data_IF_817757696654
#
_entry.id   IF_817757696654
#
_cell.length_a   1.000
_cell.length_b   1.000
_cell.length_c   1.000
_cell.angle_alpha   90.00
_cell.angle_beta   90.00
_cell.angle_gamma   90.00
#
_symmetry.space_group_name_H-M   'P 1'
#
loop_
_entity.id
_entity.type
_entity.pdbx_description
1 polymer ?
#
# COMPACT_ATOMS: atom_id res chain seq x y z
N UNK A 1 -2.95 -3.94 6.84
CA UNK A 1 -3.40 -3.35 5.63
C UNK A 1 -5.18 -2.97 5.56
N UNK A 2 -5.71 -2.70 6.50
CA UNK A 2 -6.75 -2.29 6.34
C UNK A 2 -6.53 -0.65 7.74
N UNK A 3 -5.64 -0.72 8.06
CA UNK A 3 -5.40 0.87 9.03
C UNK A 3 -5.03 1.76 8.30
N UNK A 4 -4.31 1.38 7.04
CA UNK A 4 -3.18 2.95 6.21
C UNK A 4 -4.14 3.40 5.55
N UNK A 5 -4.92 2.18 5.22
CA UNK A 5 -6.21 2.56 3.97
C UNK A 5 -7.52 3.45 4.85
N UNK A 6 -7.73 3.30 6.21
CA UNK A 6 -8.24 4.34 7.06
C UNK A 6 -8.16 5.85 7.20
N UNK A 7 -6.38 6.42 6.39
CA UNK A 7 -5.93 7.33 7.13
C UNK A 7 -6.08 8.02 5.43
N UNK A 8 -6.11 7.46 4.32
CA UNK A 8 -6.47 8.06 3.52
C UNK A 8 -7.84 8.70 2.87
N UNK A 9 -8.02 9.51 3.74
CA UNK A 9 -8.48 11.16 3.69
C UNK A 9 -8.94 11.88 2.53
N UNK A 10 -10.33 12.10 1.48
CA UNK A 10 -10.15 12.35 0.46
C UNK A 10 -9.38 14.46 0.90
N UNK A 11 -9.17 14.37 1.59
CA UNK A 11 -8.82 15.83 2.31
C UNK A 11 -7.48 15.24 3.21
N UNK A 12 -6.79 16.40 3.38
CA UNK A 12 -5.64 17.05 4.56
C UNK A 12 -6.27 17.67 5.63
N UNK A 13 -6.69 17.07 6.53
CA UNK A 13 -6.93 18.20 7.81
C UNK A 13 -5.89 18.79 8.30
N UNK A 14 -4.73 19.10 8.06
CA UNK A 14 -3.74 20.04 8.35
C UNK A 14 -3.24 20.54 7.29
N UNK A 15 -3.93 20.67 6.52
CA UNK A 15 -3.99 22.14 5.12
C UNK A 15 -5.01 22.74 5.03
N UNK A 16 -5.55 22.90 5.84
CA UNK A 16 -7.50 23.32 5.66
C UNK A 16 -6.93 24.81 5.73
N UNK A 17 -6.41 25.16 6.55
CA UNK A 17 -5.91 26.85 6.17
C UNK A 17 -5.27 27.43 4.98
N UNK A 18 -4.59 26.75 4.70
CA UNK A 18 -4.46 27.08 2.57
C UNK A 18 -5.57 27.82 1.67
N UNK A 19 -7.36 27.15 2.37
CA UNK A 19 -8.01 28.00 1.94
C UNK A 19 -8.98 29.42 2.46
N UNK A 20 -7.80 29.67 3.13
CA UNK A 20 -7.85 30.83 3.62
C UNK A 20 -7.23 31.87 2.66
N UNK A 21 -7.54 33.21 2.26
CA UNK A 21 -6.57 33.96 1.19
C UNK A 21 -5.66 35.08 2.18
N UNK A 22 -4.65 34.89 1.65
CA UNK A 22 -3.73 35.68 2.07
C UNK A 22 -3.58 36.90 2.33
N UNK A 23 -4.45 37.67 1.75
CA UNK A 23 -5.03 38.77 2.01
C UNK A 23 -6.02 39.27 2.34
N UNK A 24 -6.60 39.92 3.52
CA UNK A 24 -8.07 40.66 4.06
C UNK A 24 -9.02 40.33 3.13
N UNK A 25 -9.89 39.71 3.21
CA UNK A 25 -10.90 39.54 2.63
C UNK A 25 -12.39 39.94 3.43
N UNK A 26 -13.26 40.76 2.72
CA UNK A 26 -14.60 41.44 3.13
C UNK A 26 -15.76 40.62 2.80
N UNK A 27 -16.83 40.74 3.21
CA UNK A 27 -18.10 39.78 2.71
C UNK A 27 -18.20 40.31 1.41
N UNK A 28 -18.86 38.95 0.75
CA UNK A 28 -19.01 38.64 -1.03
C UNK A 28 -17.22 38.53 -1.42
N UNK A 29 -16.34 38.86 -1.04
CA UNK A 29 -14.98 38.40 -1.35
C UNK A 29 -14.91 36.98 -2.03
N UNK A 30 -14.45 37.03 -3.43
CA UNK A 30 -14.04 35.38 -3.87
C UNK A 30 -12.59 35.65 -4.49
N UNK A 31 -11.81 34.21 -3.82
CA UNK A 31 -10.37 34.02 -4.73
C UNK A 31 -10.23 32.97 -5.29
N UNK A 32 -9.55 32.65 -6.36
CA UNK A 32 -9.26 31.16 -6.32
C UNK A 32 -8.08 30.44 -5.58
N UNK A 33 -8.40 29.41 -5.23
CA UNK A 33 -7.10 28.69 -4.07
C UNK A 33 -5.93 28.22 -4.96
N UNK A 34 -5.25 28.49 -4.75
CA UNK A 34 -4.12 28.07 -5.62
C UNK A 34 -3.49 26.23 -6.05
N UNK A 35 -2.82 26.32 -7.46
CA UNK A 35 -2.92 24.79 -7.90
C UNK A 35 -1.83 23.69 -5.71
N UNK A 36 -0.91 24.93 -5.72
CA UNK A 36 -0.39 23.98 -5.07
C UNK A 36 -1.41 23.61 -3.46
N UNK A 37 -1.50 24.55 -3.21
CA UNK A 37 -2.96 24.49 -2.01
C UNK A 37 -3.74 23.35 -2.36
N UNK A 38 -4.41 23.70 -3.50
CA UNK A 38 -5.63 22.82 -4.21
C UNK A 38 -5.00 20.74 -3.47
N UNK A 39 -3.20 21.38 -4.70
CA UNK A 39 -2.57 19.90 -4.45
C UNK A 39 -2.79 19.22 -3.15
N UNK A 40 -2.13 19.99 -2.01
CA UNK A 40 -1.93 19.76 -0.99
C UNK A 40 -3.28 19.21 -0.12
N UNK A 41 -3.94 20.06 -0.39
CA UNK A 41 -5.59 20.36 0.49
C UNK A 41 -6.13 18.72 -0.02
N UNK A 42 -5.95 18.20 -0.79
CA UNK A 42 -6.59 16.86 -1.62
C UNK A 42 -5.74 15.49 -2.03
N UNK A 43 -4.86 15.53 -0.77
CA UNK A 43 -3.52 14.65 -1.18
C UNK A 43 -3.34 14.14 -2.49
N UNK A 44 -3.48 15.25 -3.82
CA UNK A 44 -3.21 14.50 -4.72
C UNK A 44 -1.51 14.86 -4.95
N UNK A 45 -0.65 14.02 -6.12
CA UNK A 45 0.24 14.24 -6.85
C UNK A 45 1.11 15.54 -7.09
N UNK A 46 0.51 15.96 -8.59
CA UNK A 46 -0.43 16.57 -9.14
C UNK A 46 -1.08 17.34 -9.41
N UNK A 47 -1.62 18.73 -9.79
CA UNK A 47 -3.18 19.43 -9.82
C UNK A 47 -2.45 20.08 -11.54
N UNK A 48 -3.50 19.66 -12.71
CA UNK A 48 -2.52 20.58 -14.11
C UNK A 48 -3.79 21.66 -14.19
N UNK A 49 -4.86 21.38 -14.04
CA UNK A 49 -6.01 22.84 -14.04
C UNK A 49 -7.02 22.75 -12.85
N UNK A 50 -7.18 23.81 -12.51
CA UNK A 50 -7.58 24.20 -11.56
C UNK A 50 -8.93 25.36 -11.41
N UNK A 51 -10.20 25.22 -10.99
CA UNK A 51 -10.87 26.24 -11.16
C UNK A 51 -11.45 26.42 -9.58
N UNK A 52 -10.59 25.82 -8.59
CA UNK A 52 -11.49 26.31 -7.33
C UNK A 52 -11.64 27.20 -6.86
N UNK A 53 -12.75 27.92 -6.18
CA UNK A 53 -12.84 28.88 -5.85
C UNK A 53 -13.37 28.72 -4.58
N UNK A 54 -12.95 30.43 -3.71
CA UNK A 54 -13.48 30.17 -2.45
C UNK A 54 -13.95 31.79 -2.45
N UNK A 55 -15.67 31.79 -1.75
CA UNK A 55 -16.38 33.41 -1.49
C UNK A 55 -17.25 33.30 -0.38
N UNK A 56 -16.68 34.06 0.07
CA UNK A 56 -17.56 34.38 1.66
C UNK A 56 -18.98 34.69 1.40
N UNK A 57 -20.01 33.77 1.78
CA UNK A 57 -20.98 33.97 1.45
C UNK A 57 -21.81 34.61 2.81
N UNK A 58 -21.46 34.60 4.12
CA UNK A 58 -22.01 35.36 5.22
C UNK A 58 -21.12 35.39 6.27
N UNK A 59 -21.27 36.60 7.24
CA UNK A 59 -20.21 36.74 8.17
C UNK A 59 -21.08 37.29 9.31
N UNK A 60 -21.26 36.42 10.12
CA UNK A 60 -21.95 36.78 11.64
C UNK A 60 -21.76 36.24 12.82
N UNK A 61 -21.10 36.67 13.74
CA UNK A 61 -21.11 36.78 15.64
C UNK A 61 -19.73 36.04 15.22
N UNK A 62 -18.76 36.84 14.25
CA UNK A 62 -17.33 36.56 14.52
C UNK A 62 -17.35 35.40 13.51
N UNK A 63 -18.13 34.31 12.77
CA UNK A 63 -17.87 33.58 12.31
C UNK A 63 -17.94 33.84 10.98
N UNK A 64 -17.14 33.39 9.57
CA UNK A 64 -17.27 33.64 8.26
C UNK A 64 -17.88 32.44 7.71
N UNK A 65 -19.03 32.26 7.12
CA UNK A 65 -18.95 31.33 6.38
C UNK A 65 -18.66 31.11 4.51
N UNK A 66 -17.98 30.31 4.06
CA UNK A 66 -16.98 30.34 3.20
C UNK A 66 -17.42 29.49 1.72
N UNK A 67 -17.94 29.84 1.16
CA UNK A 67 -18.60 28.37 -0.14
C UNK A 67 -17.27 28.20 -0.97
N UNK A 68 -17.12 27.07 -1.14
CA UNK A 68 -15.83 26.70 -1.61
C UNK A 68 -16.68 25.81 -3.18
N UNK A 69 -16.12 26.35 -4.37
CA UNK A 69 -16.40 25.12 -5.64
C UNK A 69 -15.65 25.11 -6.56
N UNK A 70 -15.47 24.22 -7.52
CA UNK A 70 -14.89 24.11 -8.78
C UNK A 70 -14.46 22.98 -9.10
N UNK A 71 -13.75 22.26 -9.88
CA UNK A 71 -13.14 21.08 -10.66
C UNK A 71 -11.86 21.22 -10.59
N UNK A 72 -10.97 19.54 -10.28
CA UNK A 72 -9.85 20.06 -10.45
C UNK A 72 -9.35 19.14 -11.45
N UNK A 73 -8.44 19.01 -12.51
CA UNK A 73 -7.78 17.90 -13.30
C UNK A 73 -6.88 17.42 -12.41
N UNK A 74 -6.31 16.54 -12.41
CA UNK A 74 -4.74 16.37 -11.24
C UNK A 74 -4.35 14.70 -11.64
N UNK A 75 -4.02 14.06 -10.64
CA UNK A 75 -3.14 13.07 -10.72
C UNK A 75 -3.26 12.97 -9.08
N UNK A 76 -3.69 11.63 -9.06
CA UNK A 76 -3.66 11.25 -7.56
C UNK A 76 -3.11 9.72 -7.90
N UNK A 77 -2.22 9.08 -6.96
CA UNK A 77 -1.44 7.72 -7.29
C UNK A 77 -1.52 6.84 -8.86
N UNK A 78 -0.43 8.12 -8.79
CA UNK A 78 0.10 8.14 -10.29
C UNK A 78 -0.79 7.67 -11.61
N UNK A 79 -2.50 8.47 -11.27
CA UNK A 79 -3.40 7.74 -12.63
C UNK A 79 -3.86 9.30 -12.64
N UNK A 80 -4.66 9.75 -14.03
CA UNK A 80 -5.66 10.64 -14.47
C UNK A 80 -6.87 10.64 -13.24
N UNK A 81 -6.97 11.68 -12.68
CA UNK A 81 -8.21 11.98 -11.62
C UNK A 81 -8.52 13.57 -12.19
N UNK A 82 -10.10 13.28 -12.26
CA UNK A 82 -10.99 14.50 -12.04
C UNK A 82 -11.70 14.62 -10.90
N UNK A 83 -11.68 15.66 -10.36
CA UNK A 83 -12.57 16.22 -9.02
C UNK A 83 -13.58 17.31 -8.99
N UNK A 84 -14.55 16.90 -8.93
CA UNK A 84 -16.00 18.24 -8.63
C UNK A 84 -16.08 18.49 -7.51
N UNK A 85 -15.47 19.18 -6.67
CA UNK A 85 -15.93 19.96 -5.03
C UNK A 85 -16.84 21.08 -5.06
N UNK A 86 -17.51 20.52 -4.31
CA UNK A 86 -19.26 21.30 -3.87
C UNK A 86 -18.74 21.47 -1.99
N UNK A 87 -19.14 22.59 -1.76
CA UNK A 87 -18.92 22.56 -0.09
C UNK A 87 -18.96 23.74 0.34
N UNK A 88 -19.13 24.34 1.64
CA UNK A 88 -18.43 25.39 2.35
C UNK A 88 -17.64 24.87 3.89
N UNK A 89 -17.18 25.86 3.96
CA UNK A 89 -16.40 25.58 5.36
C UNK A 89 -17.07 27.27 6.54
N UNK A 90 -16.46 27.01 7.89
CA UNK A 90 -16.79 28.19 8.67
C UNK A 90 -15.78 28.26 9.05
N UNK A 91 -15.27 29.87 9.37
CA UNK A 91 -13.93 30.34 9.90
C UNK A 91 -13.94 31.26 10.91
N UNK A 92 -13.65 30.75 12.24
CA UNK A 92 -13.92 31.90 13.57
C UNK A 92 -12.49 32.77 13.29
N UNK A 93 -13.41 33.76 13.43
CA UNK A 93 -12.40 35.23 13.42
C UNK A 93 -12.44 35.74 14.78
N UNK A 94 -10.95 35.26 14.97
CA UNK A 94 -10.23 35.46 16.06
C UNK A 94 -9.22 36.85 16.50
N UNK A 95 -8.91 38.00 17.22
CA UNK A 95 -8.19 38.75 16.80
C UNK A 95 -6.96 38.81 16.49
N UNK A 96 -6.61 37.46 16.54
CA UNK A 96 -5.08 37.03 16.34
C UNK A 96 -4.79 35.82 15.27
N UNK A 97 -5.61 35.43 14.67
CA UNK A 97 -5.32 34.61 13.25
C UNK A 97 -6.91 33.40 13.33
N UNK A 98 -7.44 33.73 12.05
CA UNK A 98 -8.20 33.06 11.61
C UNK A 98 -7.94 31.59 11.52
N UNK A 99 -9.47 30.80 12.05
CA UNK A 99 -8.79 29.41 11.96
C UNK A 99 -10.30 28.73 11.11
N UNK A 100 -10.37 27.41 10.74
CA UNK A 100 -11.27 26.67 9.73
C UNK A 100 -11.97 25.66 10.71
N UNK A 101 -13.05 26.66 11.81
CA UNK A 101 -13.29 25.28 12.71
C UNK A 101 -14.56 24.27 12.16
N UNK A 102 -15.17 24.38 10.81
CA UNK A 102 -15.86 23.42 10.33
C UNK A 102 -15.81 23.30 8.78
N UNK A 103 -16.23 22.25 8.19
CA UNK A 103 -15.54 22.02 6.75
C UNK A 103 -16.87 20.79 6.27
N UNK A 104 -17.79 21.31 5.52
CA UNK A 104 -18.59 19.96 4.40
C UNK A 104 -18.35 20.08 3.00
N UNK A 105 -17.81 19.25 3.07
CA UNK A 105 -17.30 18.92 1.41
C UNK A 105 -18.30 17.75 0.79
N UNK A 106 -18.77 18.00 -0.39
CA UNK A 106 -18.90 16.55 -1.77
C UNK A 106 -18.26 16.72 -2.81
N UNK A 107 -17.18 15.41 -3.12
CA UNK A 107 -15.93 15.36 -3.82
C UNK A 107 -16.75 14.06 -4.47
N UNK A 108 -17.09 14.92 -5.95
CA UNK A 108 -17.10 13.65 -6.73
C UNK A 108 -15.93 13.59 -7.38
N UNK A 109 -15.41 12.43 -7.99
CA UNK A 109 -13.76 11.64 -8.25
C UNK A 109 -14.07 10.61 -9.11
N UNK A 110 -13.80 11.03 -9.97
CA UNK A 110 -13.08 10.12 -11.51
C UNK A 110 -11.94 9.38 -11.49
N UNK A 111 -11.76 8.34 -11.42
CA UNK A 111 -9.87 8.42 -11.08
C UNK A 111 -9.92 6.92 -11.99
N UNK A 112 -8.77 7.08 -13.05
CA UNK A 112 -8.31 5.98 -13.75
C UNK A 112 -8.28 4.78 -12.84
N UNK A 113 -8.15 3.47 -13.81
CA UNK A 113 -7.80 2.25 -13.21
C UNK A 113 -6.13 2.28 -13.05
N UNK A 114 -5.60 1.86 -12.16
CA UNK A 114 -3.68 1.81 -12.04
C UNK A 114 -3.51 0.41 -12.04
N UNK A 115 -1.93 0.13 -12.11
CA UNK A 115 -1.68 -1.31 -11.47
C UNK A 115 -2.10 -1.35 -9.78
N UNK A 116 -1.93 -0.80 -9.07
CA UNK A 116 -1.98 -0.96 -7.83
C UNK A 116 -3.59 -0.54 -7.25
N UNK A 117 -4.19 -0.59 -7.69
CA UNK A 117 -5.89 -0.04 -7.51
C UNK A 117 -6.73 -0.02 -8.19
N UNK A 118 -8.12 -0.45 -8.39
CA UNK A 118 -8.83 -0.32 -9.21
C UNK A 118 -9.38 1.22 -9.33
N UNK A 119 -9.71 1.87 -10.61
CA UNK A 119 -10.23 3.15 -10.85
C UNK A 119 -11.47 3.62 -10.02
N UNK A 120 -11.89 4.53 -9.50
CA UNK A 120 -13.42 4.82 -9.07
C UNK A 120 -14.15 5.69 -9.88
N UNK A 121 -15.21 5.72 -9.89
CA UNK A 121 -16.40 6.79 -10.04
C UNK A 121 -16.78 6.97 -8.51
N UNK A 122 -16.99 7.97 -7.58
CA UNK A 122 -17.52 7.77 -6.40
C UNK A 122 -17.97 9.15 -6.26
N UNK A 123 -18.60 9.30 -5.09
CA UNK A 123 -19.17 10.66 -4.62
C UNK A 123 -18.88 10.67 -3.02
N UNK A 124 -17.84 11.17 -2.17
CA UNK A 124 -17.37 11.59 -0.92
C UNK A 124 -17.84 12.47 -0.22
N UNK A 125 -18.46 12.33 0.32
CA UNK A 125 -19.11 13.32 1.98
C UNK A 125 -18.35 13.46 2.61
N UNK A 126 -17.51 14.58 3.31
CA UNK A 126 -16.61 14.83 3.73
C UNK A 126 -17.55 15.92 4.97
N UNK A 127 -17.20 15.64 6.62
CA UNK A 127 -17.50 16.52 7.39
C UNK A 127 -16.46 16.66 8.41
N UNK A 128 -15.98 17.95 8.19
CA UNK A 128 -14.87 17.88 9.75
C UNK A 128 -15.30 19.09 10.79
N UNK A 129 -15.01 18.74 11.68
CA UNK A 129 -15.18 19.44 12.89
C UNK A 129 -13.76 19.59 13.73
N UNK A 130 -13.49 21.15 13.89
CA UNK A 130 -12.35 21.16 14.52
C UNK A 130 -12.91 22.37 16.02
N UNK A 131 -12.00 21.67 16.89
CA UNK A 131 -12.54 22.52 18.32
C UNK A 131 -10.77 22.58 18.77
N UNK A 132 -10.87 23.96 19.58
CA UNK A 132 -9.13 24.48 20.09
C UNK A 132 -9.90 23.90 21.27
N UNK A 133 -8.76 23.37 21.71
CA UNK A 133 -8.01 22.28 23.03
C UNK A 133 -7.47 23.79 23.60
N UNK A 134 -7.99 24.16 24.84
CA UNK A 134 -7.22 24.68 26.08
C UNK A 134 -5.83 23.41 26.35
N UNK A 135 -6.16 22.29 26.36
CA UNK A 135 -4.94 21.45 26.90
C UNK A 135 -3.53 22.11 26.14
N UNK A 136 -2.96 22.24 27.21
CA UNK A 136 -1.39 22.28 26.93
C UNK A 136 -0.16 21.64 26.88
N UNK A 137 -0.47 20.95 25.35
CA UNK A 137 0.87 20.45 24.81
C UNK A 137 2.00 20.34 25.17
N UNK A 138 2.76 20.02 26.15
CA UNK A 138 3.92 20.41 26.50
C UNK A 138 5.17 19.59 25.18
N UNK A 139 4.94 19.73 24.20
CA UNK A 139 5.57 19.46 22.88
C UNK A 139 6.92 20.12 22.98
N UNK A 140 8.07 19.84 23.76
CA UNK A 140 9.44 20.64 23.96
C UNK A 140 9.64 20.45 22.06
N UNK A 141 10.24 22.02 21.56
CA UNK A 141 11.07 21.76 20.59
C UNK A 141 12.41 20.66 20.76
N UNK A 142 13.04 19.93 21.40
CA UNK A 142 13.82 18.87 21.86
C UNK A 142 13.08 17.41 21.45
N UNK A 143 12.11 16.97 21.55
CA UNK A 143 11.50 16.35 21.30
C UNK A 143 11.25 16.04 19.97
N UNK A 144 10.59 17.01 19.27
CA UNK A 144 10.33 16.97 17.80
C UNK A 144 11.54 16.87 17.25
N UNK A 145 12.70 17.66 17.54
CA UNK A 145 13.92 17.25 16.76
C UNK A 145 14.22 16.27 16.95
N UNK A 146 14.33 15.20 18.44
CA UNK A 146 14.64 14.11 18.57
C UNK A 146 13.93 12.95 17.68
N UNK A 147 12.25 12.94 17.50
CA UNK A 147 11.38 12.25 16.56
C UNK A 147 11.61 12.26 14.89
N UNK A 148 12.30 14.13 14.52
CA UNK A 148 12.71 14.40 13.25
C UNK A 148 14.12 13.77 12.88
N UNK A 149 14.63 13.40 13.72
CA UNK A 149 16.12 12.74 13.16
C UNK A 149 16.53 11.41 14.06
N UNK A 150 15.55 10.55 13.81
CA UNK A 150 14.91 9.24 13.73
C UNK A 150 14.92 8.66 12.72
N UNK A 151 15.67 8.30 11.76
CA UNK A 151 15.35 7.89 10.44
C UNK A 151 15.74 6.29 10.59
N UNK A 152 14.40 5.78 11.31
CA UNK A 152 13.89 4.11 11.47
C UNK A 152 13.28 3.82 9.81
N UNK A 153 14.23 3.30 9.19
CA UNK A 153 13.31 2.93 8.24
C UNK A 153 12.12 1.94 8.30
N UNK A 154 12.45 1.27 9.74
CA UNK A 154 11.47 0.36 10.21
C UNK A 154 9.80 0.92 10.24
N UNK A 155 9.40 2.31 10.37
CA UNK A 155 8.91 3.08 10.53
C UNK A 155 8.14 3.41 9.52
N UNK A 156 8.67 3.11 8.16
CA UNK A 156 7.51 3.17 6.77
C UNK A 156 7.20 1.77 6.58
N UNK A 157 7.27 0.36 7.37
CA UNK A 157 6.87 -0.87 6.83
C UNK A 157 5.56 -0.62 7.10
N UNK A 158 4.54 -1.58 6.47
CA UNK A 158 3.01 -1.92 7.15
C UNK A 158 3.40 -3.49 7.06
N UNK A 159 2.13 -4.02 8.11
CA UNK A 159 2.14 -4.87 7.99
C UNK A 159 0.58 -5.34 7.01
N UNK A 160 1.48 -6.30 6.21
CA UNK A 160 0.27 -7.22 5.36
C UNK A 160 -0.17 -8.40 6.07
N UNK A 161 -1.41 -8.34 5.92
CA UNK A 161 -2.37 -8.99 6.37
C UNK A 161 -2.80 -10.67 5.09
N UNK A 162 -2.78 -11.25 4.72
CA UNK A 162 -3.88 -12.27 4.00
C UNK A 162 -4.52 -13.17 5.23
N UNK A 163 -6.00 -12.99 5.18
CA UNK A 163 -6.77 -13.38 5.80
C UNK A 163 -7.20 -14.99 5.50
N UNK A 164 -6.87 -14.87 3.81
CA UNK A 164 -7.17 -16.22 3.26
C UNK A 164 -6.40 -17.24 3.22
N UNK A 165 -5.04 -16.94 3.19
CA UNK A 165 -3.42 -17.76 2.70
C UNK A 165 -3.23 -17.65 4.80
N UNK A 166 -3.57 -16.87 5.71
CA UNK A 166 -3.35 -17.29 7.32
C UNK A 166 -2.02 -16.76 7.41
N UNK A 167 -1.73 -15.75 6.97
CA UNK A 167 -0.44 -15.31 7.69
C UNK A 167 -0.53 -13.38 7.35
N UNK A 168 0.71 -12.87 8.01
CA UNK A 168 1.18 -11.86 8.43
C UNK A 168 2.43 -11.69 8.10
N UNK A 169 2.83 -10.67 7.51
CA UNK A 169 4.66 -10.32 7.06
C UNK A 169 4.31 -8.25 7.40
N UNK A 170 5.97 -7.90 7.40
CA UNK A 170 5.98 -6.67 7.03
C UNK A 170 6.53 -6.58 5.91
N UNK A 171 5.78 -5.35 4.84
CA UNK A 171 6.29 -5.09 3.43
C UNK A 171 7.10 -3.39 3.82
N UNK A 172 7.26 -3.26 2.53
CA UNK A 172 7.11 -1.87 2.38
C UNK A 172 6.13 -1.31 1.37
N UNK A 173 5.73 -0.04 2.08
CA UNK A 173 4.41 0.22 1.25
C UNK A 173 4.02 0.46 -0.18
N UNK A 174 4.99 -0.17 -1.18
CA UNK A 174 4.76 0.01 -2.63
C UNK A 174 3.62 -1.67 -2.85
N UNK A 175 4.31 -2.93 -1.68
CA UNK A 175 3.68 -3.66 -1.75
C UNK A 175 2.07 -4.01 -1.66
N UNK A 176 1.21 -4.35 -2.97
CA UNK A 176 -0.12 -4.41 -2.90
C UNK A 176 -0.72 -5.80 -3.20
N UNK A 177 -1.91 -6.84 -2.09
CA UNK A 177 -1.89 -7.60 -2.49
C UNK A 177 -3.27 -7.87 -3.53
N UNK A 178 -3.13 -8.02 -4.77
CA UNK A 178 -3.40 -8.15 -5.84
C UNK A 178 -4.79 -9.42 -6.01
N UNK A 179 -4.16 -10.92 -5.45
CA UNK A 179 -4.87 -11.91 -5.08
C UNK A 179 -4.80 -12.30 -3.83
N UNK A 180 -5.73 -12.79 -2.93
CA UNK A 180 -5.56 -13.48 -1.73
C UNK A 180 -6.94 -14.55 -1.73
N UNK A 181 -6.09 -15.64 -1.84
CA UNK A 181 -7.05 -17.23 -1.57
C UNK A 181 -5.86 -18.13 -0.23
N UNK A 182 -6.22 -19.08 -0.09
CA UNK A 182 -6.28 -20.37 0.89
C UNK A 182 -4.93 -20.74 0.13
N UNK A 183 -4.92 -21.28 -1.12
CA UNK A 183 -3.68 -21.82 -1.69
C UNK A 183 -2.43 -20.66 -2.09
N UNK A 184 -2.77 -19.62 -2.79
CA UNK A 184 -2.18 -18.67 -3.02
C UNK A 184 -2.27 -17.07 -2.67
N UNK A 185 -1.24 -15.79 -2.64
CA UNK A 185 -1.64 -15.14 -2.56
C UNK A 185 -0.73 -14.52 -3.79
N UNK A 186 -0.75 -13.64 -4.75
CA UNK A 186 -0.61 -12.74 -5.75
C UNK A 186 -0.39 -11.23 -5.41
N UNK A 187 0.88 -10.73 -5.10
CA UNK A 187 1.37 -9.65 -4.41
C UNK A 187 2.38 -8.58 -5.73
N UNK A 188 1.70 -7.06 -6.25
CA UNK A 188 2.19 -6.50 -6.49
C UNK A 188 3.45 -5.48 -5.86
N UNK A 189 4.08 -5.22 -6.55
CA UNK A 189 5.18 -3.94 -5.62
C UNK A 189 4.85 -2.89 -6.95
N UNK A 190 4.17 -2.18 -6.58
CA UNK A 190 4.13 -1.10 -7.72
C UNK A 190 4.69 0.51 -7.15
N UNK A 191 5.43 0.82 -7.93
CA UNK A 191 6.09 2.92 -7.85
C UNK A 191 5.22 3.60 -8.97
N UNK A 192 5.31 4.70 -8.62
CA UNK A 192 4.75 5.26 -9.94
C UNK A 192 3.95 4.34 -10.92
N UNK A 193 2.65 3.94 -10.79
CA UNK A 193 1.90 2.95 -11.46
C UNK A 193 2.91 2.07 -12.30
N UNK A 194 3.77 1.40 -12.11
CA UNK A 194 4.69 0.72 -12.73
C UNK A 194 5.15 0.02 -11.93
N UNK A 195 4.98 -1.47 -12.04
CA UNK A 195 5.33 -3.20 -11.25
C UNK A 195 6.71 -2.81 -11.64
N UNK A 196 7.13 -3.35 -10.66
CA UNK A 196 8.61 -3.60 -10.27
C UNK A 196 8.99 -4.64 -10.09
N UNK A 197 7.97 -5.72 -9.19
CA UNK A 197 7.93 -7.00 -9.01
C UNK A 197 6.55 -7.41 -8.72
N UNK A 198 6.23 -8.82 -9.10
CA UNK A 198 5.57 -9.43 -8.53
C UNK A 198 5.95 -10.93 -7.10
N UNK A 199 5.10 -10.68 -6.42
CA UNK A 199 5.09 -11.57 -5.55
C UNK A 199 4.14 -12.88 -5.54
N UNK A 200 4.32 -14.42 -5.57
CA UNK A 200 3.51 -15.23 -5.73
C UNK A 200 3.84 -15.64 -4.06
N UNK A 201 2.87 -16.16 -2.76
CA UNK A 201 2.91 -16.88 -2.15
C UNK A 201 2.18 -17.87 -1.90
N UNK A 202 3.03 -19.40 -2.27
CA UNK A 202 1.99 -20.02 -2.56
C UNK A 202 2.44 -21.28 -1.04
N UNK A 203 0.91 -22.24 -0.39
CA UNK A 203 0.90 -23.12 0.19
C UNK A 203 1.37 -24.00 -0.42
N UNK A 204 2.70 -24.80 0.29
CA UNK A 204 3.28 -25.73 -0.38
C UNK A 204 2.74 -26.87 0.49
N UNK A 205 2.67 -28.25 0.16
CA UNK A 205 2.38 -29.62 0.81
C UNK A 205 2.94 -29.61 1.70
N UNK A 206 2.52 -29.93 3.18
CA UNK A 206 3.25 -30.34 4.73
C UNK A 206 4.26 -31.05 4.51
N UNK A 207 5.02 -30.89 5.16
CA UNK A 207 6.06 -32.44 5.30
C UNK A 207 5.71 -33.43 6.39
N UNK A 208 6.84 -33.90 6.52
CA UNK A 208 6.26 -35.07 7.60
C UNK A 208 7.13 -34.21 8.68
N UNK A 209 6.89 -34.11 10.26
CA UNK A 209 7.45 -33.40 11.91
C UNK A 209 9.05 -33.80 11.55
N UNK A 210 9.53 -32.64 11.74
CA UNK A 210 11.40 -33.30 11.05
C UNK A 210 11.66 -32.97 9.88
N UNK A 211 11.27 -33.41 9.15
CA UNK A 211 11.77 -33.35 7.74
C UNK A 211 11.40 -31.86 7.29
N UNK A 212 12.85 -31.75 6.17
CA UNK A 212 13.15 -30.03 5.89
C UNK A 212 13.17 -30.32 4.23
N UNK A 213 13.16 -29.49 3.71
CA UNK A 213 13.89 -29.01 2.34
C UNK A 213 14.96 -28.63 2.73
N UNK A 214 16.48 -29.16 1.86
CA UNK A 214 17.81 -28.57 1.86
C UNK A 214 17.88 -27.99 0.89
N UNK A 215 18.98 -27.22 0.79
CA UNK A 215 19.23 -26.19 -0.31
C UNK A 215 19.53 -26.65 -1.59
N UNK A 216 20.16 -28.15 -1.79
CA UNK A 216 20.25 -28.46 -2.73
C UNK A 216 18.83 -29.35 -3.42
N UNK A 217 18.15 -29.59 -2.33
CA UNK A 217 16.82 -29.66 -2.82
C UNK A 217 16.17 -28.76 -3.83
N UNK A 218 15.88 -27.70 -3.20
CA UNK A 218 15.68 -26.62 -3.85
C UNK A 218 15.64 -25.78 -4.77
N UNK A 219 17.18 -26.03 -4.77
CA UNK A 219 17.85 -25.50 -6.16
C UNK A 219 17.70 -26.57 -7.31
N UNK A 220 17.41 -28.16 -6.97
CA UNK A 220 16.93 -28.75 -8.17
C UNK A 220 15.29 -28.64 -8.35
N UNK A 221 14.22 -28.36 -7.44
CA UNK A 221 13.13 -28.12 -7.95
C UNK A 221 13.49 -27.29 -8.69
N UNK A 222 13.58 -25.81 -8.25
CA UNK A 222 14.11 -24.12 -9.67
C UNK A 222 14.51 -24.67 -10.57
N UNK A 223 15.67 -25.36 -10.94
CA UNK A 223 16.12 -25.79 -12.42
C UNK A 223 15.17 -26.71 -12.87
N UNK A 224 14.54 -27.21 -12.02
CA UNK A 224 13.61 -28.36 -13.32
C UNK A 224 12.34 -27.34 -13.68
N UNK A 225 12.09 -26.76 -12.78
CA UNK A 225 10.91 -25.24 -12.94
C UNK A 225 10.73 -24.69 -13.78
N UNK A 226 12.54 -24.16 -13.84
CA UNK A 226 12.82 -22.81 -14.80
C UNK A 226 12.90 -23.92 -16.12
N UNK A 227 13.31 -24.59 -16.32
CA UNK A 227 13.86 -25.26 -17.69
C UNK A 227 14.68 -24.91 -18.55
N UNK A 228 14.38 -24.29 -19.87
CA UNK A 228 15.08 -23.50 -20.35
C UNK A 228 15.19 -21.95 -19.81
N UNK A 229 14.26 -21.75 -18.97
CA UNK A 229 14.26 -20.02 -18.97
C UNK A 229 15.49 -20.06 -17.25
N UNK A 230 16.33 -21.07 -17.00
CA UNK A 230 17.27 -20.83 -15.95
C UNK A 230 18.36 -20.62 -17.03
N UNK A 231 19.23 -19.34 -15.86
CA UNK A 231 20.90 -19.04 -16.33
C UNK A 231 21.33 -19.57 -15.35
N UNK A 232 21.39 -19.15 -14.30
CA UNK A 232 22.42 -19.31 -13.25
C UNK A 232 22.25 -18.81 -11.59
N UNK A 233 22.55 -19.84 -10.93
CA UNK A 233 21.94 -18.92 -8.88
C UNK A 233 23.04 -17.92 -9.53
N UNK A 234 22.87 -16.57 -8.77
CA UNK A 234 23.72 -15.67 -8.45
C UNK A 234 23.75 -15.76 -6.64
N UNK A 235 23.01 -16.24 -5.75
CA UNK A 235 22.96 -16.13 -4.41
C UNK A 235 22.25 -17.28 -3.54
N UNK A 236 22.86 -18.31 -2.78
CA UNK A 236 21.93 -19.09 -2.20
C UNK A 236 22.04 -18.59 -0.24
N UNK A 237 21.15 -18.66 0.20
CA UNK A 237 21.22 -18.23 1.57
C UNK A 237 20.26 -19.51 2.48
N UNK A 238 20.82 -19.75 3.59
CA UNK A 238 19.75 -20.54 4.61
C UNK A 238 19.95 -19.72 6.34
N UNK A 239 19.11 -19.31 6.48
CA UNK A 239 18.96 -19.22 8.18
C UNK A 239 17.31 -19.08 8.91
N UNK A 240 17.51 -19.13 10.32
CA UNK A 240 16.44 -18.86 10.75
C UNK A 240 15.65 -17.15 11.43
N UNK A 241 14.56 -17.05 10.92
CA UNK A 241 14.11 -16.06 11.17
C UNK A 241 13.89 -15.19 12.41
N UNK A 242 13.31 -14.51 12.61
CA UNK A 242 13.31 -13.83 14.39
C UNK A 242 12.25 -14.34 14.50
N UNK A 243 11.23 -15.16 13.39
CA UNK A 243 9.79 -15.53 13.61
C UNK A 243 10.22 -16.88 13.72
N UNK A 244 11.19 -17.68 13.97
CA UNK A 244 11.81 -18.71 14.09
C UNK A 244 11.23 -19.89 13.24
N UNK A 245 11.09 -19.21 11.89
CA UNK A 245 10.82 -20.03 10.79
C UNK A 245 12.31 -20.35 9.77
N UNK A 246 12.50 -21.51 9.69
CA UNK A 246 13.63 -22.08 8.76
C UNK A 246 13.49 -21.12 7.01
N UNK A 247 14.44 -20.62 6.91
CA UNK A 247 14.40 -19.43 5.15
C UNK A 247 15.75 -20.15 4.91
N UNK A 248 15.15 -20.87 3.25
CA UNK A 248 16.03 -21.04 2.37
C UNK A 248 15.89 -19.78 1.44
N UNK A 249 16.44 -19.29 0.95
CA UNK A 249 16.52 -17.91 -0.25
C UNK A 249 17.30 -18.63 -1.21
N UNK A 250 16.61 -18.64 -2.80
CA UNK A 250 17.71 -18.55 -4.12
C UNK A 250 17.20 -17.40 -4.99
N UNK A 251 18.39 -16.63 -5.06
CA UNK A 251 18.37 -15.98 -6.30
C UNK A 251 19.11 -16.29 -7.84
N UNK A 252 18.04 -16.35 -8.36
CA UNK A 252 18.34 -16.65 -10.22
C UNK A 252 17.93 -15.98 -11.02
N UNK A 253 19.29 -15.90 -11.49
CA UNK A 253 18.91 -14.91 -13.01
C UNK A 253 18.68 -15.91 -14.48
N UNK A 254 17.70 -15.42 -15.09
CA UNK A 254 17.61 -16.12 -16.42
C UNK A 254 17.08 -15.40 -17.40
N UNK A 255 16.33 -16.27 -18.21
CA UNK A 255 15.40 -15.46 -19.55
C UNK A 255 14.08 -16.10 -19.65
N UNK A 256 13.31 -14.85 -20.04
CA UNK A 256 11.99 -15.54 -20.84
C UNK A 256 11.67 -14.42 -21.83
N UNK A 257 11.61 -15.18 -23.07
CA UNK A 257 11.15 -14.63 -24.44
C UNK A 257 12.67 -13.61 -24.67
N UNK A 258 13.92 -14.28 -24.19
CA UNK A 258 14.75 -12.61 -24.46
C UNK A 258 14.80 -11.19 -23.73
N UNK A 259 13.46 -11.59 -22.65
CA UNK A 259 14.07 -10.42 -22.06
C UNK A 259 14.77 -11.23 -20.88
N UNK A 260 15.61 -10.52 -19.77
CA UNK A 260 16.49 -10.83 -18.55
C UNK A 260 15.38 -10.42 -17.60
N UNK A 261 15.20 -11.81 -16.82
CA UNK A 261 14.40 -11.86 -15.68
C UNK A 261 15.33 -12.76 -14.43
N UNK A 262 14.85 -11.97 -13.20
CA UNK A 262 15.69 -12.10 -11.68
C UNK A 262 13.90 -13.30 -11.06
N UNK A 263 14.51 -14.18 -10.44
CA UNK A 263 13.69 -14.67 -9.94
C UNK A 263 14.57 -14.73 -8.06
N UNK A 264 13.48 -14.35 -7.28
CA UNK A 264 13.87 -14.93 -6.23
C UNK A 264 13.14 -15.82 -5.45
N UNK A 265 13.95 -17.06 -4.62
CA UNK A 265 12.60 -18.20 -4.32
C UNK A 265 12.89 -18.29 -3.17
N UNK A 266 12.45 -18.05 -2.07
CA UNK A 266 12.30 -18.12 -0.59
C UNK A 266 11.24 -19.42 -0.54
N UNK A 267 11.79 -20.36 0.71
CA UNK A 267 10.97 -21.32 1.25
C UNK A 267 11.12 -20.75 3.07
N UNK A 268 9.90 -21.19 3.42
CA UNK A 268 9.60 -20.71 4.86
C UNK A 268 9.24 -22.21 5.29
N UNK A 269 9.79 -22.64 6.23
CA UNK A 269 9.34 -23.79 6.75
C UNK A 269 9.21 -23.83 8.57
N UNK A 270 8.51 -24.64 9.26
CA UNK A 270 8.61 -24.54 10.93
C UNK A 270 8.68 -26.06 10.97
N UNK A 271 8.87 -26.40 12.68
CA UNK A 271 8.98 -28.03 12.72
C UNK A 271 7.88 -28.59 12.62
N UNK A 272 6.91 -28.50 12.25
CA UNK A 272 5.73 -29.06 12.29
C UNK A 272 5.06 -29.66 10.79
N UNK A 273 6.56 -29.18 9.76
CA UNK A 273 6.26 -29.25 8.33
C UNK A 273 5.46 -28.40 7.61
N UNK A 274 5.04 -27.57 8.18
CA UNK A 274 4.34 -26.28 7.63
C UNK A 274 5.15 -25.80 6.73
N UNK A 275 4.76 -25.65 5.45
CA UNK A 275 5.77 -24.78 4.50
C UNK A 275 4.85 -23.95 3.47
N UNK A 276 5.61 -23.31 2.97
CA UNK A 276 5.44 -22.32 1.59
C UNK A 276 6.60 -21.75 1.44
N UNK A 277 6.49 -21.26 -0.05
CA UNK A 277 6.78 -20.21 -1.10
C UNK A 277 6.63 -19.07 -1.06
N UNK A 278 7.64 -17.92 -0.91
CA UNK A 278 7.60 -16.85 -1.75
C UNK A 278 8.50 -17.15 -2.82
N UNK A 279 7.72 -16.32 -4.17
CA UNK A 279 8.50 -16.15 -5.39
C UNK A 279 8.43 -14.97 -5.91
N UNK A 280 9.41 -14.23 -5.95
CA UNK A 280 9.36 -13.12 -6.97
C UNK A 280 10.01 -12.93 -7.85
N UNK A 281 9.52 -12.10 -8.72
CA UNK A 281 9.40 -12.20 -10.45
C UNK A 281 9.70 -10.42 -10.69
N UNK A 282 10.95 -10.21 -11.10
CA UNK A 282 11.24 -8.64 -11.68
C UNK A 282 12.13 -9.02 -12.74
N UNK A 283 11.83 -7.87 -13.98
CA UNK A 283 13.04 -8.34 -15.13
C UNK A 283 14.08 -7.31 -14.45
N UNK A 284 15.34 -7.49 -14.83
CA UNK A 284 17.05 -7.80 -14.80
C UNK A 284 16.95 -6.25 -14.22
N UNK A 285 16.42 -5.18 -15.09
CA UNK A 285 16.68 -3.88 -14.55
C UNK A 285 15.98 -2.68 -13.79
N UNK A 286 15.23 -3.98 -12.55
CA UNK A 286 14.50 -3.61 -11.96
C UNK A 286 15.26 -3.81 -10.48
N UNK A 287 16.19 -4.40 -10.12
CA UNK A 287 16.68 -4.85 -9.77
C UNK A 287 16.93 -4.15 -8.54
N UNK A 288 17.68 -3.06 -8.70
CA UNK A 288 18.16 -2.04 -7.71
C UNK A 288 16.76 -1.28 -7.25
N UNK A 289 15.49 -1.16 -7.76
CA UNK A 289 14.46 -0.59 -7.73
C UNK A 289 13.52 -1.72 -6.55
N UNK A 290 14.22 -2.93 -6.85
CA UNK A 290 13.37 -3.92 -5.86
C UNK A 290 14.26 -3.61 -4.54
N UNK A 291 15.02 -3.70 -4.84
CA UNK A 291 16.34 -4.20 -3.20
C UNK A 291 16.57 -5.43 -2.50
N UNK A 292 16.44 -5.09 -1.55
CA UNK A 292 16.32 -6.44 -0.62
C UNK A 292 14.71 -6.64 -0.28
N UNK A 293 13.74 -6.27 -0.51
CA UNK A 293 12.38 -6.06 0.01
C UNK A 293 11.82 -7.64 0.07
N UNK A 294 12.22 -9.23 -0.68
CA UNK A 294 11.75 -10.13 -0.44
C UNK A 294 12.79 -10.53 0.90
N UNK A 295 13.48 -10.30 1.56
CA UNK A 295 14.37 -10.22 2.76
C UNK A 295 13.78 -10.09 3.49
N UNK A 296 13.08 -8.55 4.22
CA UNK A 296 11.95 -8.17 4.98
C UNK A 296 10.88 -8.77 5.18
N UNK A 297 10.05 -8.74 3.85
CA UNK A 297 9.05 -9.49 3.92
C UNK A 297 9.38 -11.10 4.13
N UNK A 298 10.05 -12.39 4.21
CA UNK A 298 10.49 -13.34 4.41
C UNK A 298 10.89 -13.23 5.99
N UNK A 299 11.89 -12.07 6.48
CA UNK A 299 12.12 -12.41 7.73
C UNK A 299 11.01 -12.24 8.84
N UNK A 300 9.94 -11.24 8.55
CA UNK A 300 9.16 -10.77 8.83
C UNK A 300 7.59 -12.09 9.13
N UNK A 301 7.44 -12.93 8.50
CA UNK A 301 6.72 -13.75 8.17
C UNK A 301 6.48 -14.05 9.47
N UNK A 302 4.77 -14.17 9.71
CA UNK A 302 4.10 -15.10 11.29
C UNK A 302 2.63 -15.83 9.98
N UNK A 303 2.51 -17.29 10.88
CA UNK A 303 1.46 -17.73 10.42
C UNK A 303 0.38 -17.47 11.50
N UNK A 304 -0.69 -16.77 10.75
CA UNK A 304 -1.61 -16.71 11.75
C UNK A 304 -2.37 -17.92 12.14
N UNK A 305 -2.94 -17.92 13.70
CA UNK A 305 -3.58 -19.24 14.38
C UNK A 305 -4.75 -19.63 13.71
N UNK A 306 -4.56 -21.14 13.40
CA UNK A 306 -5.89 -21.77 12.74
C UNK A 306 -6.55 -21.29 13.09
N UNK A 307 -8.13 -21.51 12.53
CA UNK A 307 -9.22 -21.39 12.27
C UNK A 307 -9.98 -22.60 13.38
N UNK A 308 -10.48 -22.43 14.50
CA UNK A 308 -11.33 -23.48 15.43
C UNK A 308 -11.79 -24.39 14.44
N UNK A 309 -11.49 -25.50 14.58
CA UNK A 309 -12.33 -26.48 13.75
C UNK A 309 -13.56 -26.73 14.13
N UNK A 310 -14.35 -26.29 13.30
CA UNK A 310 -16.26 -26.47 13.35
C UNK A 310 -16.31 -27.89 14.23
N UNK A 311 -16.83 -28.34 15.05
CA UNK A 311 -17.42 -29.31 15.84
C UNK A 311 -17.54 -30.49 15.22
N UNK A 312 -17.05 -31.70 15.76
CA UNK A 312 -16.59 -32.77 14.78
C UNK A 312 -18.19 -33.67 14.47
N UNK A 313 -18.94 -33.22 13.29
CA UNK A 313 -19.65 -34.17 12.90
C UNK A 313 -18.65 -35.30 11.94
N UNK A 314 -19.10 -36.80 12.27
CA UNK A 314 -18.33 -37.51 11.14
C UNK A 314 -19.03 -37.64 9.89
N UNK A 315 -18.86 -37.37 8.89
CA UNK A 315 -18.74 -37.87 7.76
C UNK A 315 -17.73 -38.34 7.16
N UNK A 316 -18.27 -40.02 6.90
CA UNK A 316 -17.20 -41.15 6.34
C UNK A 316 -17.63 -40.78 5.06
N UNK A 317 -17.07 -39.98 3.95
CA UNK A 317 -16.61 -40.77 2.44
C UNK A 317 -15.35 -40.62 2.08
N UNK A 318 -14.81 -41.13 0.87
CA UNK A 318 -13.57 -41.12 0.52
C UNK A 318 -13.22 -40.68 -0.14
N UNK A 319 -11.89 -39.92 -0.30
CA UNK A 319 -11.44 -39.69 -0.58
C UNK A 319 -11.39 -38.77 -2.20
N UNK A 320 -11.05 -37.76 -2.72
CA UNK A 320 -10.73 -36.95 -4.14
C UNK A 320 -9.07 -36.71 -3.78
N UNK A 321 -8.19 -37.66 -4.77
CA UNK A 321 -7.04 -37.09 -5.12
C UNK A 321 -6.31 -35.79 -4.86
N UNK A 322 -5.16 -35.60 -4.17
CA UNK A 322 -4.98 -34.21 -3.78
C UNK A 322 -3.88 -34.38 -5.01
N UNK A 323 -4.39 -33.09 -6.06
CA UNK A 323 -3.54 -32.42 -6.69
C UNK A 323 -2.28 -31.80 -6.16
N UNK A 324 -1.23 -31.94 -5.78
CA UNK A 324 -0.42 -30.64 -5.46
C UNK A 324 -0.45 -29.61 -6.77
N UNK A 325 -0.46 -28.65 -6.13
CA UNK A 325 -0.09 -27.33 -6.19
C UNK A 325 1.54 -27.33 -6.59
N UNK A 326 1.70 -27.13 -8.23
CA UNK A 326 3.06 -26.95 -8.28
C UNK A 326 3.43 -25.45 -8.47
N UNK A 327 4.74 -25.02 -7.94
CA UNK A 327 5.76 -24.14 -7.92
C UNK A 327 5.28 -23.46 -9.35
N UNK A 328 4.60 -21.97 -9.50
CA UNK A 328 4.02 -21.87 -11.02
C UNK A 328 4.97 -20.39 -11.27
N UNK A 329 6.28 -20.29 -11.94
CA UNK A 329 6.49 -18.97 -12.33
C UNK A 329 5.91 -18.14 -13.05
N UNK A 330 5.43 -17.32 -12.63
CA UNK A 330 4.21 -16.43 -13.87
C UNK A 330 5.07 -15.52 -13.91
N UNK A 331 4.50 -14.72 -15.61
CA UNK A 331 5.46 -14.03 -16.59
C UNK A 331 5.03 -12.78 -15.75
N UNK A 332 6.77 -11.99 -16.08
CA UNK A 332 6.58 -10.42 -14.98
C UNK A 332 5.64 -9.77 -16.11
N UNK A 333 4.94 -8.41 -15.21
CA UNK A 333 3.78 -7.83 -16.26
C UNK A 333 4.89 -6.84 -17.39
N UNK A 334 3.97 -7.23 -18.56
CA UNK A 334 4.12 -6.53 -19.72
C UNK A 334 4.10 -5.01 -19.57
N UNK A 335 4.59 -4.27 -19.76
CA UNK A 335 4.68 -2.95 -20.01
C UNK A 335 3.50 -2.45 -21.27
N UNK A 336 2.24 -1.88 -21.21
CA UNK A 336 1.67 -1.85 -22.29
C UNK A 336 2.71 -0.86 -23.09
N UNK A 337 2.12 -1.23 -24.72
CA UNK A 337 2.79 -1.05 -25.53
C UNK A 337 2.25 0.26 -25.52
N UNK A 338 2.96 1.48 -25.67
CA UNK A 338 2.68 2.84 -25.83
C UNK A 338 2.21 3.43 -27.67
#
# INVERSE_FOLDING_TARGET
SREVQLLQSPINSAAIELLLPLEPARPDTQWAVSVQDAKQLFNLDAVHKSTLTAKISKVEKGVATVALRGELDATANSVPTRLDIKGNFQVQLASKCAMVTWLGLVIKEEREISQAEPGFDITARVRLIREESDAKIDISSAALRKLATDDDDGRWLVKLHSTAGRYTMLSDRRWHIHRDSPEESILRMVENNTVIAQCTVSRLVELEPGQQLTMEGLQTDIKGLLGKSFGEFLESTEKVTSTKLRMIRTVVSGELEEVPIQWIYTHLSDDSGRRLALIFTMGGTETERFGAADEQMAGSFEWLPDLPKPGGSKSNDPNPEAKGTKLTAERPPVKPKR
#
